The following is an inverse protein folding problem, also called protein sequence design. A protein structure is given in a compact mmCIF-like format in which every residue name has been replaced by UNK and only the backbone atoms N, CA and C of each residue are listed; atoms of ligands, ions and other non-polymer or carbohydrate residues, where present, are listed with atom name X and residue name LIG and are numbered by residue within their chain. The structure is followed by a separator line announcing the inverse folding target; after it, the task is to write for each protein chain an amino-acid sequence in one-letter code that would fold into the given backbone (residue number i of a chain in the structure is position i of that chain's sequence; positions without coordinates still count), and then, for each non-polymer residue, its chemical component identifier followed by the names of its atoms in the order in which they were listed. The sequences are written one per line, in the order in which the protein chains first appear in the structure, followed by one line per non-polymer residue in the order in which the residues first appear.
data_IF_601163968432
#
_entry.id   IF_601163968432
#
_cell.length_a   1.000
_cell.length_b   1.000
_cell.length_c   1.000
_cell.angle_alpha   90.00
_cell.angle_beta   90.00
_cell.angle_gamma   90.00
#
_symmetry.space_group_name_H-M   'P 1'
#
loop_
_entity.id
_entity.type
_entity.pdbx_description
1 polymer ?
#
# COMPACT_ATOMS: atom_id res chain seq x y z
N UNK A 1 -16.28 -29.41 -28.05
CA UNK A 1 -16.68 -28.13 -27.77
C UNK A 1 -16.02 -27.34 -28.09
N UNK A 2 -15.81 -26.04 -29.24
CA UNK A 2 -14.80 -25.25 -29.93
C UNK A 2 -15.06 -23.75 -28.85
N UNK A 3 -14.20 -24.04 -28.00
CA UNK A 3 -14.21 -22.58 -26.78
C UNK A 3 -13.50 -21.75 -28.16
N UNK A 4 -13.74 -20.48 -28.49
CA UNK A 4 -13.15 -19.83 -29.74
C UNK A 4 -12.92 -18.37 -28.36
N UNK A 5 -11.44 -18.28 -28.53
CA UNK A 5 -10.94 -17.35 -27.26
C UNK A 5 -10.98 -16.48 -28.17
N UNK A 6 -11.03 -15.09 -27.40
CA UNK A 6 -10.71 -13.72 -28.22
C UNK A 6 -9.30 -13.69 -28.57
N UNK A 7 -9.82 -12.91 -30.20
CA UNK A 7 -8.12 -13.44 -31.09
C UNK A 7 -7.41 -11.88 -30.46
N UNK A 8 -6.24 -12.20 -30.07
CA UNK A 8 -5.42 -11.30 -29.19
C UNK A 8 -4.41 -11.41 -29.99
N UNK A 9 -4.14 -11.90 -31.16
CA UNK A 9 -2.79 -11.24 -31.98
C UNK A 9 -2.87 -10.40 -32.84
N UNK A 10 -1.40 -10.24 -32.46
CA UNK A 10 -1.10 -8.31 -32.87
C UNK A 10 -0.13 -8.04 -31.68
N UNK A 11 -0.12 -8.41 -30.25
CA UNK A 11 0.97 -7.99 -29.75
C UNK A 11 2.01 -8.78 -29.16
N UNK A 12 2.86 -7.93 -28.25
CA UNK A 12 3.49 -9.11 -27.38
C UNK A 12 3.15 -9.99 -26.57
N UNK A 13 3.41 -11.30 -26.94
CA UNK A 13 3.14 -12.51 -26.01
C UNK A 13 2.67 -12.09 -24.54
N UNK A 14 1.35 -12.57 -24.09
CA UNK A 14 0.91 -12.62 -22.85
C UNK A 14 1.72 -11.93 -21.63
N UNK A 15 0.97 -10.79 -21.44
CA UNK A 15 1.36 -9.98 -20.00
C UNK A 15 0.76 -11.36 -19.04
N UNK A 16 1.96 -11.88 -18.35
CA UNK A 16 1.86 -12.44 -17.86
C UNK A 16 1.69 -12.56 -15.73
N UNK A 17 0.86 -13.18 -15.08
CA UNK A 17 0.99 -12.92 -13.66
C UNK A 17 2.39 -12.50 -13.30
N UNK A 18 3.28 -13.30 -13.66
CA UNK A 18 4.62 -12.95 -13.41
C UNK A 18 5.19 -11.66 -13.73
N UNK A 19 5.00 -10.83 -14.72
CA UNK A 19 4.75 -9.41 -15.35
C UNK A 19 4.67 -8.44 -13.70
N UNK A 20 2.92 -8.82 -13.61
CA UNK A 20 1.95 -8.18 -12.83
C UNK A 20 2.82 -8.03 -11.40
N UNK A 21 3.31 -9.33 -10.74
CA UNK A 21 3.75 -9.34 -9.86
C UNK A 21 5.49 -8.32 -9.82
N UNK A 22 5.50 -9.37 -10.36
CA UNK A 22 6.85 -8.03 -10.76
C UNK A 22 6.57 -6.70 -10.56
N UNK A 23 5.32 -6.05 -11.44
CA UNK A 23 5.57 -5.02 -10.97
C UNK A 23 4.67 -4.12 -9.73
N UNK A 24 4.14 -5.41 -9.02
CA UNK A 24 3.68 -4.97 -7.95
C UNK A 24 4.80 -4.96 -6.94
N UNK A 25 6.25 -5.26 -6.88
CA UNK A 25 7.56 -5.62 -6.43
C UNK A 25 7.94 -4.14 -6.62
N UNK A 26 7.70 -3.27 -7.64
CA UNK A 26 8.81 -2.30 -7.85
C UNK A 26 7.61 -0.78 -7.33
N UNK A 27 6.41 -1.12 -7.61
CA UNK A 27 5.44 -0.29 -6.78
C UNK A 27 5.88 -0.19 -5.57
N UNK A 28 6.29 -1.45 -4.59
CA UNK A 28 6.55 -0.96 -3.12
C UNK A 28 7.72 -1.10 -2.79
N UNK A 29 8.58 -1.31 -3.63
CA UNK A 29 10.40 -1.16 -3.77
C UNK A 29 10.38 0.41 -3.71
N UNK A 30 9.40 0.98 -4.90
CA UNK A 30 9.73 2.66 -5.12
C UNK A 30 9.09 3.49 -4.31
N UNK A 31 7.54 3.08 -3.61
CA UNK A 31 7.26 3.55 -2.28
C UNK A 31 8.46 4.12 -1.22
N UNK A 32 9.64 2.77 -0.69
CA UNK A 32 10.31 2.93 -0.08
C UNK A 32 11.44 3.31 0.06
N UNK A 33 11.79 4.49 -1.43
CA UNK A 33 12.65 4.87 -1.60
C UNK A 33 12.65 6.13 -1.40
N UNK A 34 13.99 6.55 -0.30
CA UNK A 34 13.93 7.74 0.14
C UNK A 34 13.98 9.10 -0.58
N UNK A 35 13.31 10.40 0.08
CA UNK A 35 13.86 11.82 -0.91
C UNK A 35 14.67 12.42 -0.05
N UNK A 36 15.05 11.85 1.04
CA UNK A 36 15.66 13.09 1.86
C UNK A 36 15.34 14.51 2.12
N UNK A 37 13.99 14.75 2.06
CA UNK A 37 13.01 16.18 2.22
C UNK A 37 13.13 16.73 0.47
N UNK A 38 14.03 16.23 -0.37
CA UNK A 38 13.93 16.94 -1.25
C UNK A 38 12.95 17.02 -2.03
N UNK A 39 12.06 18.15 -2.44
CA UNK A 39 10.54 18.54 -3.16
C UNK A 39 10.88 17.55 -4.84
N UNK A 40 11.57 17.96 -5.20
CA UNK A 40 12.03 17.22 -6.78
C UNK A 40 11.97 15.72 -6.84
N UNK A 41 12.92 14.80 -5.59
CA UNK A 41 12.46 13.69 -5.56
C UNK A 41 11.98 12.69 -5.34
N UNK A 42 10.54 13.67 -4.41
CA UNK A 42 9.49 13.39 -4.02
C UNK A 42 8.40 13.29 -5.38
N UNK A 43 8.09 14.46 -5.87
CA UNK A 43 7.37 14.73 -7.32
C UNK A 43 8.04 13.30 -8.42
N UNK A 44 9.26 13.00 -8.27
CA UNK A 44 9.68 12.19 -9.52
C UNK A 44 9.58 10.84 -8.71
N UNK A 45 9.50 10.08 -7.75
CA UNK A 45 8.89 9.09 -6.86
C UNK A 45 7.23 8.78 -7.19
N UNK A 46 6.69 9.81 -7.06
CA UNK A 46 5.45 10.22 -7.34
C UNK A 46 4.55 9.94 -8.04
N UNK A 47 5.55 10.89 -9.71
CA UNK A 47 5.22 10.46 -11.04
C UNK A 47 5.55 9.08 -10.94
N UNK A 48 6.58 8.30 -10.85
CA UNK A 48 6.72 6.92 -11.23
C UNK A 48 6.17 5.98 -10.84
N UNK A 49 5.33 5.96 -9.21
CA UNK A 49 4.22 5.17 -8.94
C UNK A 49 3.49 5.14 -9.15
N UNK A 50 2.78 6.72 -9.60
CA UNK A 50 1.44 6.87 -10.68
C UNK A 50 1.55 5.71 -11.88
N UNK A 51 2.44 6.32 -12.50
CA UNK A 51 2.66 5.54 -13.82
C UNK A 51 2.57 3.64 -13.62
N UNK A 52 3.38 3.56 -12.51
CA UNK A 52 3.30 2.02 -12.53
C UNK A 52 2.42 1.70 -12.18
N UNK A 53 1.25 2.21 -11.17
CA UNK A 53 -0.15 1.76 -10.93
C UNK A 53 -1.08 1.91 -12.40
N UNK A 54 -1.08 2.97 -13.29
CA UNK A 54 -1.68 3.39 -14.05
C UNK A 54 -1.28 1.76 -15.32
N UNK A 55 0.20 1.52 -15.41
CA UNK A 55 0.25 0.51 -16.06
C UNK A 55 -0.52 -1.03 -15.67
N UNK A 56 -0.18 -1.05 -14.32
CA UNK A 56 -0.44 -2.37 -13.13
C UNK A 56 -2.37 -2.00 -13.58
N UNK A 57 -3.16 -1.08 -13.30
CA UNK A 57 -4.30 -0.98 -13.75
C UNK A 57 -4.78 -1.51 -15.23
N UNK A 58 -4.01 -0.90 -16.27
CA UNK A 58 -4.20 -1.06 -17.57
C UNK A 58 -3.97 -2.75 -18.13
N UNK A 59 -3.11 -3.33 -17.41
CA UNK A 59 -2.40 -4.96 -17.34
C UNK A 59 -3.94 -5.25 -17.06
N UNK A 60 -4.18 -5.26 -15.31
CA UNK A 60 -5.63 -5.81 -14.75
C UNK A 60 -6.95 -5.90 -15.48
N UNK A 61 -7.31 -4.19 -16.20
CA UNK A 61 -8.29 -4.33 -16.47
C UNK A 61 -8.77 -4.88 -18.10
N UNK A 62 -8.02 -6.18 -18.36
CA UNK A 62 -8.63 -6.89 -19.54
C UNK A 62 -9.75 -7.26 -19.22
N UNK A 63 -10.76 -7.29 -20.34
CA UNK A 63 -11.68 -8.40 -20.20
C UNK A 63 -11.57 -10.11 -19.90
N UNK A 64 -12.26 -10.36 -18.94
CA UNK A 64 -11.60 -11.94 -18.43
C UNK A 64 -11.63 -12.84 -19.75
N UNK A 65 -11.04 -13.76 -19.83
CA UNK A 65 -11.73 -14.58 -20.94
C UNK A 65 -12.81 -15.28 -20.79
N UNK A 66 -13.97 -14.97 -21.56
CA UNK A 66 -15.03 -15.47 -21.26
C UNK A 66 -15.36 -16.32 -22.72
N UNK A 67 -15.32 -17.24 -22.29
CA UNK A 67 -15.85 -18.44 -23.13
C UNK A 67 -17.13 -18.49 -23.96
N UNK A 68 -17.17 -17.89 -25.29
CA UNK A 68 -18.15 -18.06 -25.95
C UNK A 68 -18.29 -19.66 -26.58
N UNK A 69 -19.32 -20.43 -25.87
CA UNK A 69 -19.73 -21.39 -26.54
C UNK A 69 -19.87 -21.31 -27.64
N UNK A 70 -19.42 -21.53 -28.32
CA UNK A 70 -19.79 -21.57 -30.33
C UNK A 70 -20.17 -23.06 -30.75
N UNK A 71 -21.08 -22.71 -31.89
CA UNK A 71 -21.41 -21.80 -32.96
C UNK A 71 -22.30 -21.08 -32.53
N UNK A 72 -22.24 -19.97 -34.14
CA UNK A 72 -23.07 -19.20 -33.77
C UNK A 72 -23.67 -18.69 -35.05
N UNK A 73 -25.14 -18.74 -35.21
CA UNK A 73 -25.57 -18.65 -36.79
C UNK A 73 -24.91 -17.87 -37.10
N UNK A 74 -25.20 -17.64 -39.08
CA UNK A 74 -24.42 -17.03 -39.90
C UNK A 74 -24.70 -15.48 -39.80
N UNK A 75 -25.08 -14.67 -39.04
CA UNK A 75 -25.34 -13.65 -39.14
C UNK A 75 -24.83 -12.73 -37.59
N UNK A 76 -24.16 -14.01 -36.64
CA UNK A 76 -23.77 -13.87 -35.14
C UNK A 76 -21.93 -14.28 -35.78
N UNK A 77 -21.90 -14.42 -36.99
CA UNK A 77 -20.51 -14.64 -37.44
C UNK A 77 -19.74 -13.39 -37.67
N UNK A 78 -20.15 -12.71 -38.34
CA UNK A 78 -19.77 -11.22 -38.88
C UNK A 78 -19.74 -10.19 -37.83
N UNK A 79 -20.68 -9.92 -36.70
CA UNK A 79 -20.40 -9.40 -35.85
C UNK A 79 -19.40 -9.60 -34.60
N UNK A 80 -19.29 -11.39 -34.33
CA UNK A 80 -18.06 -11.59 -33.90
C UNK A 80 -16.94 -11.28 -34.08
N UNK A 81 -16.92 -11.76 -35.51
CA UNK A 81 -15.44 -11.31 -36.26
C UNK A 81 -15.10 -9.52 -36.36
N UNK A 82 -15.88 -8.70 -36.34
CA UNK A 82 -15.64 -7.28 -36.07
C UNK A 82 -15.39 -6.97 -35.13
N UNK A 83 -16.04 -7.78 -33.90
CA UNK A 83 -15.28 -7.55 -32.56
C UNK A 83 -13.59 -8.20 -32.08
N UNK A 84 -13.59 -8.90 -32.66
CA UNK A 84 -12.58 -9.72 -32.69
C UNK A 84 -11.47 -9.12 -33.62
N UNK A 85 -11.94 -8.35 -34.92
CA UNK A 85 -10.74 -7.91 -35.15
C UNK A 85 -10.35 -6.56 -34.29
N UNK A 86 -11.61 -5.66 -33.77
CA UNK A 86 -11.67 -4.45 -32.59
C UNK A 86 -10.55 -4.83 -31.62
N UNK A 87 -10.75 -6.17 -31.27
CA UNK A 87 -9.85 -6.22 -29.89
C UNK A 87 -8.46 -6.76 -30.41
N UNK A 88 -8.42 -6.89 -31.16
CA UNK A 88 -6.57 -7.11 -32.03
C UNK A 88 -6.39 -5.43 -31.55
N UNK A 89 -7.24 -4.67 -32.44
CA UNK A 89 -6.28 -3.10 -32.35
C UNK A 89 -6.54 -2.34 -30.87
N UNK A 90 -7.86 -2.77 -29.96
CA UNK A 90 -7.76 -2.30 -28.73
C UNK A 90 -6.45 -3.40 -27.80
N UNK A 91 -5.96 -4.71 -28.03
CA UNK A 91 -4.38 -4.99 -27.46
C UNK A 91 -3.43 -4.31 -28.25
N UNK A 92 -3.15 -4.02 -29.54
CA UNK A 92 -2.14 -3.13 -29.83
C UNK A 92 -2.42 -1.75 -28.87
N UNK A 93 -3.36 -1.00 -29.25
CA UNK A 93 -3.09 0.48 -28.35
C UNK A 93 -2.86 0.17 -26.69
N UNK A 94 -3.37 -0.76 -26.32
CA UNK A 94 -3.00 -0.83 -24.91
C UNK A 94 -1.72 -1.36 -24.66
N UNK A 95 -1.11 -1.96 -25.77
CA UNK A 95 0.79 -2.31 -25.96
C UNK A 95 1.17 -0.70 -25.78
N UNK A 96 0.99 0.13 -26.53
CA UNK A 96 1.21 1.70 -26.68
C UNK A 96 1.07 2.36 -25.36
N UNK A 97 -0.23 2.21 -25.12
CA UNK A 97 -0.67 3.01 -23.40
C UNK A 97 0.60 2.43 -22.86
N UNK A 98 0.81 1.38 -22.43
CA UNK A 98 1.63 0.99 -21.46
C UNK A 98 3.30 1.20 -21.81
N UNK A 99 3.45 1.65 -23.10
CA UNK A 99 5.03 2.19 -23.32
C UNK A 99 5.37 3.90 -23.20
N UNK A 100 3.84 3.91 -24.03
CA UNK A 100 3.55 5.55 -23.37
C UNK A 100 3.84 5.79 -21.63
N UNK A 101 3.10 5.17 -20.86
CA UNK A 101 3.21 5.64 -19.52
C UNK A 101 4.56 4.95 -18.97
N UNK A 102 5.48 4.33 -19.44
CA UNK A 102 6.65 3.87 -19.23
C UNK A 102 7.80 4.86 -19.53
N UNK A 103 7.37 5.96 -20.89
CA UNK A 103 8.09 6.79 -21.19
C UNK A 103 9.06 5.98 -22.37
N UNK A 104 8.86 5.06 -22.84
CA UNK A 104 9.72 4.37 -23.44
C UNK A 104 8.62 4.89 -25.34
N UNK A 105 7.63 5.35 -25.65
CA UNK A 105 7.44 6.20 -26.72
C UNK A 105 8.10 7.23 -27.44
N UNK A 106 8.26 7.19 -28.78
CA UNK A 106 9.25 8.54 -28.99
C UNK A 106 8.02 9.18 -30.05
N UNK A 107 7.41 8.90 -30.50
CA UNK A 107 5.99 9.68 -31.73
C UNK A 107 4.89 9.76 -31.19
N UNK A 108 4.47 8.63 -30.21
CA UNK A 108 2.83 8.38 -30.23
C UNK A 108 1.91 9.46 -29.50
N UNK A 109 1.57 10.63 -29.72
CA UNK A 109 0.89 11.38 -28.41
C UNK A 109 -0.31 11.10 -28.01
N UNK A 110 -0.73 11.09 -26.32
CA UNK A 110 -1.78 10.46 -26.07
C UNK A 110 -2.98 11.06 -26.58
N UNK A 111 -3.28 12.01 -27.52
CA UNK A 111 -4.29 12.25 -28.74
C UNK A 111 -4.44 11.78 -30.27
N UNK A 112 -2.63 10.74 -30.05
CA UNK A 112 -2.94 9.66 -31.16
C UNK A 112 -3.88 8.45 -30.49
N UNK A 113 -3.43 8.16 -29.15
CA UNK A 113 -4.08 6.73 -28.98
C UNK A 113 -5.66 7.03 -28.55
N UNK A 114 -6.41 8.51 -27.83
CA UNK A 114 -6.86 8.61 -27.76
C UNK A 114 -8.17 8.99 -28.65
N UNK A 115 -7.50 9.31 -30.23
CA UNK A 115 -8.26 9.49 -31.25
C UNK A 115 -8.51 7.35 -31.79
N UNK A 116 -7.27 6.87 -31.56
CA UNK A 116 -7.80 5.39 -32.03
C UNK A 116 -8.76 5.18 -31.38
N UNK A 117 -8.97 4.99 -30.25
CA UNK A 117 -9.53 4.16 -28.75
C UNK A 117 -11.53 4.39 -29.25
N UNK A 118 -11.23 5.84 -29.14
CA UNK A 118 -12.69 6.85 -29.81
C UNK A 118 -13.17 5.90 -30.75
N UNK A 119 -12.34 5.99 -32.48
CA UNK A 119 -12.66 5.57 -33.10
C UNK A 119 -13.23 4.19 -33.30
N UNK A 120 -12.36 3.12 -32.37
CA UNK A 120 -12.74 2.16 -32.17
C UNK A 120 -14.35 1.66 -31.11
N UNK A 121 -14.22 2.66 -30.49
CA UNK A 121 -15.55 2.66 -29.77
C UNK A 121 -16.67 3.26 -30.54
N UNK A 122 -16.70 3.55 -31.59
CA UNK A 122 -17.38 4.45 -32.60
C UNK A 122 -18.03 3.35 -33.51
N UNK A 123 -16.81 2.29 -34.09
CA UNK A 123 -16.84 1.11 -35.18
C UNK A 123 -18.08 0.07 -34.06
N UNK A 124 -17.52 -0.17 -32.65
CA UNK A 124 -18.10 -0.92 -32.19
C UNK A 124 -19.77 -0.52 -31.19
N UNK A 125 -19.79 0.41 -31.49
CA UNK A 125 -21.35 0.91 -31.48
C UNK A 125 -22.27 0.89 -32.56
N UNK A 126 -21.60 0.95 -33.89
CA UNK A 126 -22.51 0.90 -35.00
C UNK A 126 -22.99 -0.58 -35.81
N UNK A 127 -22.19 -1.52 -34.80
CA UNK A 127 -22.67 -3.19 -34.88
C UNK A 127 -23.93 -3.34 -34.79
N UNK A 128 -24.98 -3.94 -35.63
CA UNK A 128 -25.83 -4.28 -34.93
C UNK A 128 -25.72 -5.91 -34.21
N UNK A 129 -26.20 -6.01 -33.55
CA UNK A 129 -25.81 -6.79 -32.04
C UNK A 129 -27.35 -7.33 -31.60
N UNK A 130 -28.31 -6.70 -31.86
CA UNK A 130 -29.62 -7.07 -31.37
C UNK A 130 -30.26 -8.19 -30.93
N UNK A 131 -30.01 -9.20 -32.00
CA UNK A 131 -30.59 -10.60 -32.21
C UNK A 131 -29.90 -11.35 -31.35
N UNK A 132 -28.50 -10.86 -30.75
CA UNK A 132 -27.97 -11.84 -29.99
C UNK A 132 -27.06 -11.63 -28.55
N UNK A 133 -27.65 -11.89 -27.18
CA UNK A 133 -27.64 -11.49 -26.32
C UNK A 133 -25.76 -11.48 -25.70
N UNK A 134 -25.40 -12.95 -26.15
CA UNK A 134 -23.81 -13.12 -25.88
C UNK A 134 -22.99 -12.36 -26.59
N UNK A 135 -23.37 -11.88 -27.60
CA UNK A 135 -22.64 -11.27 -28.81
C UNK A 135 -22.62 -9.35 -28.26
N UNK A 136 -23.78 -8.82 -27.91
CA UNK A 136 -23.98 -7.58 -27.19
C UNK A 136 -22.95 -7.56 -25.72
N UNK A 137 -23.49 -8.75 -25.01
CA UNK A 137 -22.38 -8.97 -23.68
C UNK A 137 -21.10 -8.55 -24.25
N UNK A 138 -20.30 -9.75 -24.75
CA UNK A 138 -19.15 -9.39 -25.57
C UNK A 138 -18.73 -7.92 -26.27
N UNK A 139 -19.36 -7.45 -26.86
CA UNK A 139 -19.34 -6.01 -27.79
C UNK A 139 -19.29 -5.42 -25.88
N UNK A 140 -20.18 -5.10 -25.29
CA UNK A 140 -20.40 -4.48 -24.09
C UNK A 140 -18.58 -4.45 -23.41
N UNK A 141 -18.53 -5.68 -23.12
CA UNK A 141 -16.95 -5.68 -22.85
C UNK A 141 -15.68 -5.37 -23.19
N UNK A 142 -15.93 -5.87 -25.14
CA UNK A 142 -14.65 -4.90 -25.25
C UNK A 142 -14.99 -3.20 -25.25
N UNK A 143 -16.23 -2.66 -25.37
CA UNK A 143 -16.33 -1.21 -24.89
C UNK A 143 -15.80 -0.63 -23.39
N UNK A 144 -15.72 -1.50 -22.44
CA UNK A 144 -15.38 -1.49 -20.77
C UNK A 144 -13.98 -1.47 -21.37
N UNK A 145 -13.56 -2.38 -21.91
CA UNK A 145 -11.86 -2.42 -22.09
C UNK A 145 -11.15 -0.99 -22.31
N UNK A 146 -11.78 -0.19 -23.59
CA UNK A 146 -11.41 0.87 -24.56
C UNK A 146 -11.68 2.08 -23.37
N UNK A 147 -12.88 2.16 -22.35
CA UNK A 147 -13.22 3.24 -21.67
C UNK A 147 -11.91 3.05 -20.62
N UNK A 148 -12.00 1.90 -19.87
CA UNK A 148 -10.66 1.52 -19.10
C UNK A 148 -9.19 2.06 -20.14
N UNK A 149 -8.65 2.19 -20.90
CA UNK A 149 -7.66 2.72 -21.63
C UNK A 149 -8.42 3.95 -21.83
N UNK A 150 -9.05 4.39 -22.15
CA UNK A 150 -9.21 6.18 -22.42
C UNK A 150 -8.50 7.00 -21.11
N UNK A 151 -9.18 6.25 -19.89
CA UNK A 151 -9.20 6.78 -18.83
C UNK A 151 -7.86 7.05 -17.94
N UNK A 152 -6.87 6.23 -18.87
CA UNK A 152 -5.57 6.42 -18.20
C UNK A 152 -4.45 7.84 -19.46
N UNK A 153 -4.98 7.86 -20.38
CA UNK A 153 -4.27 9.11 -21.53
C UNK A 153 -4.81 10.23 -20.72
N UNK A 154 -5.56 10.18 -19.82
CA UNK A 154 -6.07 11.55 -19.31
C UNK A 154 -4.98 12.07 -18.06
N UNK A 155 -4.21 10.83 -18.01
CA UNK A 155 -3.48 11.60 -16.81
C UNK A 155 -1.95 11.60 -17.47
N UNK A 156 -1.64 11.65 -18.56
CA UNK A 156 -0.40 12.16 -19.15
C UNK A 156 -0.52 13.94 -19.99
N UNK A 157 -1.68 13.91 -20.44
CA UNK A 157 -1.98 14.91 -20.84
C UNK A 157 -2.13 16.51 -19.57
N UNK A 158 -2.08 15.90 -18.48
CA UNK A 158 -2.36 16.72 -17.37
C UNK A 158 -0.54 16.48 -16.65
N UNK A 159 0.40 15.81 -17.07
CA UNK A 159 1.57 15.62 -16.58
C UNK A 159 2.43 17.08 -16.40
N UNK A 160 1.72 17.87 -17.48
CA UNK A 160 2.43 19.11 -17.13
C UNK A 160 2.05 20.40 -15.70
N UNK A 161 1.11 20.04 -15.50
CA UNK A 161 0.43 20.77 -14.33
C UNK A 161 1.52 20.31 -13.08
N UNK A 162 2.18 20.72 -12.38
CA UNK A 162 3.03 20.27 -11.08
C UNK A 162 1.81 20.11 -10.29
N UNK A 163 1.21 20.90 -10.08
CA UNK A 163 -0.28 21.39 -8.96
C UNK A 163 -1.00 20.12 -8.74
N UNK A 164 -1.36 19.44 -9.23
CA UNK A 164 -2.12 18.20 -9.26
C UNK A 164 -1.63 16.80 -8.19
N UNK A 165 0.21 17.00 -8.67
CA UNK A 165 1.12 16.43 -7.90
C UNK A 165 1.39 16.82 -6.48
N UNK A 166 0.58 17.76 -6.40
CA UNK A 166 0.99 18.31 -4.69
C UNK A 166 0.40 17.48 -3.80
N UNK A 167 1.04 16.31 -3.30
CA UNK A 167 0.14 15.94 -1.84
C UNK A 167 -0.06 16.69 -1.07
N UNK A 168 0.39 17.36 -0.32
CA UNK A 168 -0.49 18.84 0.58
C UNK A 168 -1.33 19.47 0.53
N UNK A 169 -2.16 18.87 -0.90
CA UNK A 169 -3.27 19.36 -1.04
C UNK A 169 -4.48 18.68 -1.53
N UNK A 170 -3.76 17.40 -0.95
CA UNK A 170 -4.94 15.78 -1.41
C UNK A 170 -5.55 16.13 0.00
N UNK A 171 -7.05 15.82 -0.10
CA UNK A 171 -7.66 15.87 1.07
C UNK A 171 -7.38 14.82 2.01
N UNK A 172 -7.54 13.42 1.75
CA UNK A 172 -6.67 12.35 2.40
C UNK A 172 -5.72 12.59 3.17
N UNK A 173 -4.85 12.77 2.60
CA UNK A 173 -3.59 13.27 3.04
C UNK A 173 -3.50 14.59 4.21
N UNK A 174 -4.04 15.26 3.60
CA UNK A 174 -4.21 16.37 5.10
C UNK A 174 -5.40 16.01 5.97
N UNK A 175 -6.03 15.23 5.87
CA UNK A 175 -6.89 13.91 6.65
C UNK A 175 -5.70 13.14 7.54
N UNK A 176 -4.77 12.75 7.20
CA UNK A 176 -3.72 11.50 7.54
C UNK A 176 -2.76 12.55 8.54
N UNK A 177 -2.57 13.53 8.23
CA UNK A 177 -1.75 14.53 8.65
C UNK A 177 -2.28 15.06 10.14
N UNK A 178 -3.43 15.51 9.93
CA UNK A 178 -4.32 15.89 10.94
C UNK A 178 -4.17 15.09 11.94
N UNK A 179 -4.59 13.56 12.00
CA UNK A 179 -4.33 12.41 12.75
C UNK A 179 -2.65 12.19 13.19
N UNK A 180 -1.96 12.46 12.92
CA UNK A 180 -0.61 12.60 12.98
C UNK A 180 -0.23 13.56 13.89
N UNK A 181 -0.98 15.04 13.66
CA UNK A 181 -0.53 15.98 14.24
C UNK A 181 -1.16 16.05 16.04
N UNK A 182 -2.35 15.11 15.75
CA UNK A 182 -3.51 15.34 17.03
C UNK A 182 -2.27 13.61 18.10
N UNK A 183 -1.94 12.67 17.31
CA UNK A 183 -1.10 11.56 17.98
C UNK A 183 -0.02 11.94 18.65
N UNK A 184 0.94 13.37 18.01
CA UNK A 184 2.27 13.80 18.66
C UNK A 184 1.60 14.49 19.92
N UNK A 185 0.95 15.08 20.18
CA UNK A 185 -0.25 15.82 21.00
C UNK A 185 0.16 14.70 22.04
N UNK A 186 -0.81 14.03 22.09
CA UNK A 186 -1.03 12.91 22.81
C UNK A 186 -0.07 12.22 23.34
N UNK A 187 1.02 12.03 22.52
CA UNK A 187 2.48 11.18 22.45
C UNK A 187 2.89 11.99 23.80
N UNK A 188 3.00 13.43 23.33
CA UNK A 188 4.08 14.02 24.70
C UNK A 188 2.89 14.44 25.94
N UNK A 189 2.02 14.23 25.82
CA UNK A 189 1.18 14.05 27.50
C UNK A 189 1.49 12.97 27.73
N UNK A 190 1.54 11.56 27.22
CA UNK A 190 1.60 10.44 27.32
C UNK A 190 3.14 10.43 27.87
N UNK A 191 3.90 10.73 27.44
CA UNK A 191 5.68 10.76 27.73
C UNK A 191 5.80 12.13 29.19
N UNK A 192 5.02 12.81 29.04
CA UNK A 192 5.14 13.67 30.19
C UNK A 192 4.56 13.59 31.60
N UNK A 193 3.03 13.02 31.22
CA UNK A 193 2.76 11.96 32.57
C UNK A 193 3.60 10.83 32.89
N UNK A 194 4.04 10.12 32.04
CA UNK A 194 5.08 8.76 32.63
C UNK A 194 5.91 9.67 33.36
N UNK A 195 6.88 10.76 32.80
CA UNK A 195 7.59 11.07 33.63
C UNK A 195 7.18 11.63 35.41
N UNK A 196 6.15 12.28 35.45
CA UNK A 196 5.43 12.71 36.81
C UNK A 196 4.61 11.65 37.55
N UNK A 197 4.50 10.08 37.01
CA UNK A 197 4.13 9.40 37.38
C UNK A 197 2.65 9.22 37.68
N UNK A 198 2.08 10.29 36.77
CA UNK A 198 0.46 10.60 36.87
C UNK A 198 0.13 9.39 36.34
N UNK A 199 -1.32 9.03 36.88
CA UNK A 199 -2.29 7.89 35.87
C UNK A 199 -3.55 8.29 35.42
N UNK A 200 -3.60 9.90 35.79
CA UNK A 200 -5.10 10.48 35.62
C UNK A 200 -4.97 10.42 34.20
N UNK A 201 -4.09 10.37 33.13
CA UNK A 201 -4.13 10.45 31.97
C UNK A 201 -4.60 9.37 30.97
N UNK A 202 -4.75 9.37 30.63
CA UNK A 202 -5.64 8.21 29.90
C UNK A 202 -6.54 8.41 28.29
N UNK A 203 -5.40 8.53 27.34
CA UNK A 203 -5.59 8.65 25.95
C UNK A 203 -6.00 7.81 25.01
N UNK A 204 -6.13 6.42 25.36
CA UNK A 204 -6.14 5.20 24.95
C UNK A 204 -7.76 5.09 24.20
N UNK A 205 -8.47 5.49 24.68
CA UNK A 205 -10.30 5.45 24.12
C UNK A 205 -9.92 6.66 22.70
N UNK A 206 -9.20 7.51 22.96
CA UNK A 206 -9.06 8.56 21.73
C UNK A 206 -8.22 8.54 20.96
N UNK A 207 -7.34 7.63 21.10
CA UNK A 207 -6.19 6.73 20.24
C UNK A 207 -6.72 5.85 19.34
N UNK A 208 -7.44 4.63 19.96
CA UNK A 208 -8.36 3.73 19.09
C UNK A 208 -9.51 4.57 18.32
N UNK A 209 -10.35 5.88 18.79
CA UNK A 209 -10.95 6.52 17.88
C UNK A 209 -10.32 6.68 16.46
N UNK A 210 -8.59 7.76 16.30
CA UNK A 210 -8.26 7.46 16.00
C UNK A 210 -8.10 7.02 14.38
N UNK A 211 -7.64 5.85 15.42
CA UNK A 211 -7.60 4.32 14.32
C UNK A 211 -8.70 4.02 13.59
N UNK A 212 -10.28 3.86 14.00
CA UNK A 212 -10.62 4.12 13.60
C UNK A 212 -11.14 5.01 12.19
N UNK A 213 -10.94 6.41 12.99
CA UNK A 213 -10.67 6.97 11.65
C UNK A 213 -9.97 7.03 10.45
N UNK A 214 -8.95 6.37 10.39
CA UNK A 214 -7.61 6.17 9.98
C UNK A 214 -8.10 4.70 9.02
N UNK A 215 -8.94 3.88 9.26
CA UNK A 215 -9.13 3.20 8.93
C UNK A 215 -10.27 3.36 7.32
N UNK A 216 -11.25 4.75 7.89
CA UNK A 216 -12.15 5.14 7.25
C UNK A 216 -11.59 6.40 5.96
N UNK A 217 -10.40 6.68 6.01
CA UNK A 217 -9.77 7.49 5.00
C UNK A 217 -9.37 6.82 3.93
N UNK A 218 -10.13 7.32 2.35
CA UNK A 218 -10.03 6.96 1.31
C UNK A 218 -8.61 7.08 0.87
N UNK A 219 -7.81 5.59 0.07
CA UNK A 219 -6.74 5.49 0.18
C UNK A 219 -6.82 5.38 -1.86
N UNK A 220 -7.97 5.15 -2.09
CA UNK A 220 -8.06 4.75 -3.13
C UNK A 220 -7.46 3.70 -3.88
N UNK A 221 -6.93 3.67 -4.99
CA UNK A 221 -5.70 2.52 -5.54
C UNK A 221 -4.38 3.46 -5.26
N UNK A 222 -4.17 5.04 -4.75
CA UNK A 222 -3.01 5.56 -4.55
C UNK A 222 -1.86 4.57 -3.36
N UNK A 223 -0.92 4.48 -3.80
CA UNK A 223 0.55 3.83 -2.89
C UNK A 223 1.11 4.64 -1.67
N UNK A 224 0.84 6.00 -2.46
CA UNK A 224 1.50 7.25 -1.29
C UNK A 224 0.08 7.23 -0.51
N UNK A 225 -0.81 7.43 -0.38
CA UNK A 225 -1.60 7.79 -0.05
C UNK A 225 -2.06 6.59 1.67
N UNK A 226 -1.71 4.85 0.47
CA UNK A 226 -1.83 3.87 1.44
C UNK A 226 -0.69 3.79 2.33
N UNK A 227 0.40 4.06 2.09
CA UNK A 227 1.91 4.13 2.96
C UNK A 227 1.54 5.15 3.82
N UNK A 228 1.16 6.64 3.28
CA UNK A 228 0.93 7.50 4.63
C UNK A 228 0.09 7.00 5.68
N UNK A 229 -1.26 6.54 5.24
CA UNK A 229 -1.86 6.04 6.55
C UNK A 229 -1.59 5.10 7.45
N UNK A 230 -0.53 3.92 6.65
CA UNK A 230 -0.15 2.67 7.21
C UNK A 230 0.66 3.51 8.31
N UNK A 231 1.99 4.48 7.74
CA UNK A 231 2.63 5.16 8.71
C UNK A 231 2.02 5.65 10.30
N UNK A 232 0.72 5.98 9.78
CA UNK A 232 -0.01 6.94 11.41
C UNK A 232 -0.99 5.62 11.58
N UNK A 233 -1.11 4.69 11.73
CA UNK A 233 -1.71 3.95 12.41
C UNK A 233 -0.35 2.98 12.98
N UNK A 234 0.48 3.08 12.13
CA UNK A 234 2.07 2.69 12.89
C UNK A 234 2.33 3.79 14.26
N UNK A 235 2.24 4.69 13.87
CA UNK A 235 2.66 5.72 15.08
C UNK A 235 1.42 5.81 16.41
N UNK A 236 0.00 5.77 15.76
CA UNK A 236 -1.00 5.48 17.01
C UNK A 236 -0.78 3.81 18.11
N UNK A 237 -0.30 2.57 16.64
CA UNK A 237 -0.48 1.77 17.54
C UNK A 237 0.93 1.67 18.41
N UNK A 238 2.02 2.67 18.44
CA UNK A 238 3.28 2.60 19.34
C UNK A 238 2.97 2.96 20.47
N UNK A 239 1.91 4.10 20.79
CA UNK A 239 1.28 4.77 21.46
C UNK A 239 0.43 3.69 22.56
N UNK A 240 -0.76 3.28 21.79
CA UNK A 240 -1.06 2.27 22.19
C UNK A 240 -0.53 0.93 23.29
N UNK A 241 0.68 0.10 21.84
CA UNK A 241 1.23 -0.77 22.87
C UNK A 241 1.84 -0.85 24.00
N UNK A 242 2.75 0.52 24.04
CA UNK A 242 3.45 1.17 25.30
C UNK A 242 2.52 1.48 26.43
N UNK A 243 1.01 2.17 26.18
CA UNK A 243 -0.08 2.30 27.67
C UNK A 243 -0.20 0.87 27.85
N UNK A 244 -0.82 -0.15 26.98
CA UNK A 244 -0.74 -1.64 27.31
C UNK A 244 0.32 -1.96 28.24
N UNK A 245 1.77 -1.97 27.98
CA UNK A 245 3.04 -2.75 28.28
C UNK A 245 2.78 -1.68 29.82
N UNK A 246 2.93 -0.33 29.77
CA UNK A 246 2.53 -0.05 30.83
C UNK A 246 1.83 -0.18 32.40
N UNK A 247 0.50 -0.30 31.21
CA UNK A 247 -0.51 -0.91 32.59
C UNK A 247 -0.29 -2.61 32.79
N UNK A 248 -0.06 -3.46 32.35
CA UNK A 248 0.59 -4.63 32.62
C UNK A 248 1.61 -4.75 33.23
N UNK A 249 2.39 -3.73 33.36
CA UNK A 249 3.61 -3.71 34.64
C UNK A 249 3.30 -3.35 35.68
N UNK A 250 2.66 -2.41 35.68
CA UNK A 250 2.07 -1.83 36.84
C UNK A 250 0.66 -2.76 37.87
N UNK A 251 0.43 -3.43 37.13
CA UNK A 251 -0.56 -4.77 37.58
C UNK A 251 0.16 -6.07 37.53
N UNK A 252 0.95 -6.24 37.74
CA UNK A 252 2.09 -7.12 37.42
C UNK A 252 2.15 -7.61 38.93
N UNK A 253 2.06 -8.71 39.74
CA UNK A 253 1.95 -9.46 41.28
C UNK A 253 3.22 -10.10 40.91
N UNK A 254 4.32 -10.11 41.58
CA UNK A 254 5.12 -11.63 41.28
C UNK A 254 4.72 -12.57 42.78
N UNK A 255 4.40 -13.25 42.85
CA UNK A 255 4.09 -14.31 43.40
C UNK A 255 5.34 -14.91 44.01
N UNK A 256 5.53 -15.37 45.40
CA UNK A 256 7.33 -16.37 45.80
C UNK A 256 7.43 -17.58 44.83
N UNK A 257 6.38 -18.16 43.97
CA UNK A 257 6.13 -19.29 43.17
C UNK A 257 6.54 -18.96 42.12
N UNK A 258 7.02 -17.53 41.46
CA UNK A 258 7.45 -17.23 40.11
C UNK A 258 8.31 -17.89 39.56
N UNK A 259 8.46 -19.12 38.52
CA UNK A 259 9.19 -19.42 38.07
C UNK A 259 10.51 -18.48 36.97
N UNK A 260 11.89 -18.63 36.85
CA UNK A 260 12.68 -18.17 36.35
C UNK A 260 12.42 -17.43 35.47
N UNK A 261 11.99 -18.35 34.19
CA UNK A 261 11.78 -17.74 32.80
C UNK A 261 10.49 -16.63 32.94
N UNK A 262 9.21 -16.93 33.84
CA UNK A 262 8.40 -15.70 33.77
C UNK A 262 8.89 -14.66 34.19
N UNK A 263 10.00 -14.24 35.11
CA UNK A 263 10.32 -13.11 35.85
C UNK A 263 11.49 -12.70 35.06
N UNK A 264 12.42 -13.47 34.02
CA UNK A 264 13.13 -13.02 33.35
C UNK A 264 12.63 -12.07 32.21
N UNK A 265 11.29 -12.21 31.23
CA UNK A 265 10.67 -12.04 30.72
C UNK A 265 9.90 -11.00 31.05
N UNK A 266 9.71 -10.75 31.96
CA UNK A 266 9.13 -9.56 32.78
C UNK A 266 10.07 -8.43 33.07
N UNK A 267 11.80 -9.06 33.24
CA UNK A 267 12.67 -8.12 33.28
C UNK A 267 12.84 -7.17 32.22
N UNK A 268 12.44 -8.04 31.15
CA UNK A 268 13.00 -7.44 29.58
C UNK A 268 12.09 -6.70 29.11
N UNK A 269 10.49 -6.93 29.68
CA UNK A 269 9.51 -6.54 29.32
C UNK A 269 9.75 -5.02 29.95
N UNK A 270 10.07 -5.34 31.30
CA UNK A 270 10.27 -3.16 31.86
C UNK A 270 11.25 -2.55 30.82
N UNK A 271 12.64 -3.36 30.77
CA UNK A 271 13.30 -2.91 29.67
C UNK A 271 12.91 -2.36 28.22
N UNK A 272 12.22 -2.89 27.94
CA UNK A 272 11.64 -2.52 26.41
C UNK A 272 10.34 -1.55 27.23
N UNK A 273 9.55 -1.09 28.01
CA UNK A 273 8.88 -0.43 28.14
C UNK A 273 9.67 1.01 28.14
N UNK A 274 10.72 1.08 29.23
CA UNK A 274 12.11 2.22 28.82
C UNK A 274 12.44 2.96 27.69
N UNK A 275 12.94 1.37 26.94
CA UNK A 275 13.32 1.84 25.90
C UNK A 275 12.08 2.70 24.72
N UNK A 276 11.52 1.79 24.41
CA UNK A 276 10.18 2.54 24.16
C UNK A 276 9.25 3.57 24.30
N UNK A 277 9.73 4.33 25.68
CA UNK A 277 9.43 5.61 25.76
C UNK A 277 10.66 6.49 25.36
N UNK A 278 11.47 5.91 24.98
CA UNK A 278 12.79 6.75 23.97
C UNK A 278 12.51 7.01 23.35
N UNK A 279 12.22 5.60 22.32
CA UNK A 279 12.30 5.61 20.83
C UNK A 279 10.36 6.86 20.56
N UNK A 280 9.42 6.53 21.64
CA UNK A 280 8.45 7.91 21.56
C UNK A 280 8.87 9.12 21.40
N UNK A 281 9.85 9.25 22.08
CA UNK A 281 10.21 10.67 22.38
C UNK A 281 11.25 10.80 21.36
N UNK A 282 12.26 9.94 20.72
CA UNK A 282 13.28 9.97 19.92
C UNK A 282 12.97 11.14 18.67
N UNK A 283 13.68 12.19 17.73
CA UNK A 283 13.71 12.98 17.19
C UNK A 283 14.33 12.90 15.93
N UNK A 284 15.48 12.36 16.26
CA UNK A 284 16.81 12.53 15.30
C UNK A 284 16.28 11.64 13.96
N UNK A 285 17.71 11.42 13.54
CA UNK A 285 18.02 10.80 12.05
C UNK A 285 19.00 9.44 12.25
N UNK A 286 18.67 8.75 11.34
CA UNK A 286 19.40 7.42 11.42
C UNK A 286 20.60 7.37 11.62
N UNK A 287 21.45 8.19 11.18
CA UNK A 287 22.99 8.77 11.17
C UNK A 287 23.36 9.37 12.76
N UNK A 288 22.32 9.06 13.16
CA UNK A 288 22.48 9.84 14.86
C UNK A 288 23.05 9.09 15.98
N UNK A 289 24.42 9.49 16.79
CA UNK A 289 24.77 8.05 17.68
C UNK A 289 23.12 7.66 18.74
N UNK A 290 22.45 8.43 18.69
CA UNK A 290 21.09 8.47 19.71
C UNK A 290 20.50 6.77 18.89
N UNK A 291 20.26 7.05 17.59
CA UNK A 291 19.74 6.06 17.06
C UNK A 291 20.01 4.84 16.87
N UNK A 292 21.79 4.55 16.84
CA UNK A 292 22.34 3.45 16.96
C UNK A 292 22.50 2.88 18.17
N UNK A 293 22.65 3.81 19.31
CA UNK A 293 22.54 3.09 20.58
C UNK A 293 20.97 2.65 21.11
N UNK A 294 20.02 3.20 20.84
CA UNK A 294 18.60 2.75 21.02
C UNK A 294 18.54 1.54 20.11
N UNK A 295 18.75 1.24 18.76
CA UNK A 295 18.72 -0.04 18.13
C UNK A 295 19.77 -0.98 18.58
N UNK A 296 20.88 -1.37 19.29
CA UNK A 296 21.68 -1.43 19.82
C UNK A 296 21.05 -2.04 21.29
N UNK A 297 20.76 -1.53 21.73
CA UNK A 297 19.81 -1.89 23.63
C UNK A 297 18.40 -2.70 23.30
N UNK A 298 17.74 -2.37 22.45
CA UNK A 298 16.78 -3.06 21.64
C UNK A 298 17.29 -4.69 21.12
N UNK A 299 18.45 -4.45 20.52
CA UNK A 299 19.16 -5.72 20.10
C UNK A 299 19.66 -6.25 20.87
N UNK A 300 20.00 -5.46 22.25
CA UNK A 300 20.42 -6.57 23.61
C UNK A 300 19.13 -7.57 24.08
N UNK A 301 18.17 -6.52 23.67
CA UNK A 301 17.11 -7.32 24.60
C UNK A 301 16.59 -8.51 23.88
N UNK A 302 16.54 -8.56 22.71
CA UNK A 302 16.02 -9.95 22.17
C UNK A 302 17.08 -10.85 22.15
N UNK A 303 18.59 -10.69 22.45
CA UNK A 303 19.79 -11.34 22.84
C UNK A 303 19.05 -12.41 23.96
N UNK A 304 18.79 -11.39 25.02
CA UNK A 304 18.58 -11.43 26.62
C UNK A 304 16.99 -12.26 26.67
N UNK A 305 15.69 -12.48 25.52
CA UNK A 305 14.65 -12.85 25.55
C UNK A 305 14.97 -14.60 24.84
N UNK A 306 16.19 -14.32 24.20
CA UNK A 306 16.52 -15.47 23.52
C UNK A 306 17.24 -16.52 24.40
N UNK A 307 18.15 -15.96 25.54
CA UNK A 307 18.60 -16.82 26.66
C UNK A 307 17.58 -17.09 27.79
N UNK A 308 16.21 -16.95 27.58
CA UNK A 308 15.48 -17.15 28.48
C UNK A 308 14.97 -19.07 28.17
N UNK A 309 15.54 -19.74 28.69
CA UNK A 309 15.27 -21.38 29.09
C UNK A 309 13.62 -21.74 30.06
N UNK A 310 12.88 -21.44 28.80
CA UNK A 310 10.96 -22.21 29.21
C UNK A 310 11.16 -23.66 29.68
N UNK A 311 12.35 -24.26 29.56
CA UNK A 311 12.74 -25.32 30.22
C UNK A 311 10.65 -26.44 30.23
N UNK A 312 10.25 -26.32 28.79
CA UNK A 312 9.20 -26.90 28.44
C UNK A 312 7.69 -26.46 28.76
N UNK A 313 8.37 -25.29 29.60
CA UNK A 313 6.63 -24.31 29.96
C UNK A 313 6.07 -23.67 28.69
N UNK A 314 5.30 -24.24 28.65
CA UNK A 314 4.06 -23.60 27.48
C UNK A 314 3.90 -21.71 27.34
N UNK A 315 3.68 -21.43 28.85
CA UNK A 315 3.13 -20.12 28.63
C UNK A 315 4.49 -19.15 28.98
N UNK A 316 5.79 -19.97 29.02
CA UNK A 316 7.09 -19.19 29.27
C UNK A 316 7.25 -19.01 27.78
N UNK A 317 6.83 -19.90 27.00
CA UNK A 317 7.21 -20.23 25.68
C UNK A 317 6.20 -19.12 24.81
N UNK A 318 5.30 -18.80 25.37
CA UNK A 318 4.19 -18.05 24.67
C UNK A 318 4.18 -16.43 24.79
N UNK A 319 4.77 -16.46 26.25
CA UNK A 319 4.92 -15.06 27.04
C UNK A 319 6.41 -14.39 26.27
N UNK A 320 7.37 -15.63 26.05
CA UNK A 320 8.89 -15.17 25.45
C UNK A 320 8.86 -14.45 23.65
N UNK A 321 7.80 -15.46 23.42
CA UNK A 321 7.55 -15.10 21.85
C UNK A 321 6.77 -13.81 22.06
N UNK A 322 5.89 -13.36 22.24
CA UNK A 322 4.77 -11.96 22.42
C UNK A 322 5.92 -11.25 22.69
N UNK A 323 7.03 -11.15 23.98
CA UNK A 323 8.25 -10.21 24.04
C UNK A 323 9.23 -9.32 22.70
N UNK A 324 9.38 -10.94 22.24
CA UNK A 324 10.40 -10.53 21.12
C UNK A 324 9.34 -10.19 20.25
N UNK A 325 8.36 -10.60 19.69
CA UNK A 325 7.56 -9.96 19.00
C UNK A 325 7.07 -7.98 18.84
N UNK A 326 7.10 -7.89 20.82
CA UNK A 326 7.02 -6.55 21.25
C UNK A 326 8.43 -5.62 21.03
N UNK A 327 9.62 -6.58 21.12
CA UNK A 327 10.50 -6.03 20.82
C UNK A 327 11.27 -5.78 19.50
N UNK A 328 10.62 -6.52 18.57
CA UNK A 328 10.61 -6.33 17.13
C UNK A 328 9.93 -5.03 16.56
N UNK A 329 8.56 -5.31 17.17
CA UNK A 329 7.50 -4.01 16.83
C UNK A 329 8.24 -2.55 17.18
N UNK A 330 8.98 -1.95 18.15
CA UNK A 330 9.67 -0.81 18.64
C UNK A 330 10.72 -0.46 17.63
N UNK A 331 11.71 -1.82 17.32
CA UNK A 331 12.70 -1.41 15.89
C UNK A 331 12.27 -1.05 15.00
N UNK A 332 10.91 -1.71 14.66
CA UNK A 332 10.65 -1.21 13.22
C UNK A 332 9.88 0.08 13.32
N UNK A 333 9.08 0.44 14.19
CA UNK A 333 8.65 1.48 14.93
C UNK A 333 9.87 2.93 14.81
N UNK A 334 10.95 2.54 15.11
CA UNK A 334 12.43 3.04 15.25
C UNK A 334 12.89 3.36 14.17
N UNK A 335 12.99 2.49 13.21
CA UNK A 335 13.07 2.53 11.63
C UNK A 335 12.32 3.50 10.74
N UNK A 336 11.33 3.22 11.16
CA UNK A 336 10.37 3.74 10.10
C UNK A 336 9.98 4.78 10.84
N UNK A 337 10.03 5.79 11.85
CA UNK A 337 10.32 6.73 11.86
C UNK A 337 11.72 7.55 11.89
N UNK A 338 12.56 7.21 11.81
CA UNK A 338 13.96 7.90 11.19
C UNK A 338 13.65 7.57 9.76
N UNK A 339 13.23 7.26 9.32
CA UNK A 339 13.20 6.66 7.43
C UNK A 339 12.31 8.10 7.08
N UNK A 340 13.14 9.03 6.87
CA UNK A 340 12.14 10.44 6.13
C UNK A 340 11.06 10.09 4.94
N UNK A 341 9.97 10.33 5.37
CA UNK A 341 8.77 10.50 4.43
C UNK A 341 7.91 11.61 4.97
N UNK A 342 9.06 12.79 4.32
CA UNK A 342 8.08 14.35 4.31
C UNK A 342 7.44 14.67 2.78
N UNK A 343 6.16 14.69 2.62
CA UNK A 343 5.58 15.15 2.01
C UNK A 343 5.32 16.22 0.86
#
# INVERSE_FOLDING_TARGET
EHVVAPQRAGGVAEINDELLDTLQQLVLRLTQVKTEGRVPLRKARYRALTRLCAVQDVLEGRTPHQTLSLPLSGDSNEAVHRINQVMVKVSMARSQLVALLMGLSGRDSCAHLSRILTELQVELDALDVSGNAAVRNYRKQVVEEINGLLKHLDLEGEGDDTRRYDLAQNNSIREIEAVRAHVSHLREGVLRHCAMSDLSFRPKAELLSLLTHLDQVDTAKNPCIREARRRAVVEVQAVITFLDLREALAQRHAGPDERPSHRAVWLVLGSLSDLQAQVLGFDGKRADKSYMMLEELLTKQLLMLDAVDAQGDEMAKMARKQAVKFAQNILNYLDMKTDEWEY
#
